data_IF_529029813523
#
_entry.id   IF_529029813523
#
_cell.length_a   1.000
_cell.length_b   1.000
_cell.length_c   1.000
_cell.angle_alpha   90.00
_cell.angle_beta   90.00
_cell.angle_gamma   90.00
#
_symmetry.space_group_name_H-M   'P 1'
#
loop_
_entity.id
_entity.type
_entity.pdbx_description
1 polymer ?
#
# COMPACT_ATOMS: atom_id res chain seq x y z
N UNK A 1 -21.63 18.66 -15.77
CA UNK A 1 -20.93 19.03 -14.27
C UNK A 1 -21.74 18.71 -13.16
N UNK A 2 -21.62 17.96 -12.52
CA UNK A 2 -22.77 17.42 -11.23
C UNK A 2 -22.92 19.28 -10.18
N UNK A 3 -24.23 19.28 -10.14
CA UNK A 3 -25.04 20.63 -9.65
C UNK A 3 -24.60 19.67 -7.89
N UNK A 4 -23.33 21.01 -7.79
CA UNK A 4 -23.16 20.36 -5.87
C UNK A 4 -23.94 21.23 -5.11
N UNK A 5 -25.50 20.39 -4.74
CA UNK A 5 -26.52 21.00 -4.01
C UNK A 5 -26.08 22.02 -2.75
N UNK A 6 -26.27 22.86 -2.80
CA UNK A 6 -25.75 23.48 -1.69
C UNK A 6 -26.68 23.19 -0.14
N UNK A 7 -26.16 22.93 0.66
CA UNK A 7 -26.66 22.50 1.75
C UNK A 7 -25.65 22.63 3.06
N UNK A 8 -26.44 23.12 4.06
CA UNK A 8 -25.72 23.21 5.74
C UNK A 8 -25.25 22.05 5.89
N UNK A 9 -24.07 22.49 6.88
CA UNK A 9 -24.03 21.28 7.80
C UNK A 9 -24.86 20.59 8.76
N UNK A 10 -25.61 21.10 8.81
CA UNK A 10 -26.61 21.11 9.89
C UNK A 10 -27.39 19.54 9.04
N UNK A 11 -27.92 20.31 8.14
CA UNK A 11 -29.26 19.88 7.22
C UNK A 11 -28.37 18.24 6.74
N UNK A 12 -26.77 18.53 6.30
CA UNK A 12 -26.25 17.03 5.71
C UNK A 12 -25.83 16.44 7.11
N UNK A 13 -25.97 16.57 8.27
CA UNK A 13 -25.78 15.82 9.66
C UNK A 13 -26.94 15.22 9.45
N UNK A 14 -28.53 15.81 9.61
CA UNK A 14 -29.33 15.08 9.59
C UNK A 14 -29.69 14.28 8.35
N UNK A 15 -29.14 14.62 7.26
CA UNK A 15 -29.15 13.03 6.45
C UNK A 15 -28.38 11.92 5.87
N UNK A 16 -27.74 12.48 6.94
CA UNK A 16 -26.59 11.14 7.20
C UNK A 16 -25.27 10.91 6.18
N UNK A 17 -25.11 11.70 5.51
CA UNK A 17 -24.15 12.36 4.76
C UNK A 17 -22.72 12.94 5.37
N UNK A 18 -21.66 12.53 4.96
CA UNK A 18 -20.03 12.46 5.13
C UNK A 18 -19.37 13.92 4.68
N UNK A 19 -19.91 14.34 3.89
CA UNK A 19 -19.77 15.74 3.38
C UNK A 19 -20.97 16.89 2.61
N UNK A 20 -20.42 17.92 3.06
CA UNK A 20 -21.63 19.13 2.67
C UNK A 20 -20.95 20.17 1.64
N UNK A 21 -21.63 20.94 1.01
CA UNK A 21 -21.18 22.04 -0.28
C UNK A 21 -21.96 23.16 0.61
N UNK A 22 -21.50 24.32 1.01
CA UNK A 22 -22.08 25.59 1.51
C UNK A 22 -22.35 26.75 0.16
N UNK A 23 -22.03 26.52 -1.29
CA UNK A 23 -21.33 27.61 -2.01
C UNK A 23 -20.15 28.21 -1.91
N UNK A 24 -20.00 28.07 -1.09
CA UNK A 24 -18.66 29.26 -0.31
C UNK A 24 -17.58 28.55 -1.05
N UNK A 25 -16.46 29.96 -1.22
CA UNK A 25 -14.79 29.04 -1.29
C UNK A 25 -14.42 29.24 -0.07
N UNK A 26 -13.44 28.05 0.09
CA UNK A 26 -12.46 27.90 1.11
C UNK A 26 -11.30 29.00 1.09
N UNK A 27 -10.60 29.20 2.22
CA UNK A 27 -9.69 30.11 2.73
C UNK A 27 -8.59 30.17 1.72
N UNK A 28 -8.95 28.90 1.23
CA UNK A 28 -7.47 29.06 0.06
C UNK A 28 -8.00 28.79 -1.44
N UNK A 29 -9.19 29.52 -1.84
CA UNK A 29 -10.38 29.61 -2.83
C UNK A 29 -10.37 28.54 -3.59
N UNK A 30 -10.85 27.30 -2.78
CA UNK A 30 -11.44 25.83 -3.57
C UNK A 30 -13.02 26.10 -3.43
N UNK A 31 -13.47 25.76 -4.53
CA UNK A 31 -14.73 25.57 -4.34
C UNK A 31 -14.97 23.98 -4.49
N UNK A 32 -15.27 23.76 -3.01
CA UNK A 32 -15.32 22.22 -3.50
C UNK A 32 -16.02 21.72 -1.79
N UNK A 33 -16.70 20.59 -1.52
CA UNK A 33 -17.57 20.06 -0.71
C UNK A 33 -16.23 20.09 0.47
N UNK A 34 -17.27 19.94 1.91
CA UNK A 34 -16.32 20.10 3.31
C UNK A 34 -16.75 18.62 3.74
N UNK A 35 -15.94 18.44 4.95
CA UNK A 35 -16.32 17.35 5.35
C UNK A 35 -16.72 17.45 6.72
N UNK A 36 -17.84 16.69 6.83
CA UNK A 36 -19.01 16.67 8.32
C UNK A 36 -17.90 16.63 9.34
N UNK A 37 -16.99 15.86 9.53
CA UNK A 37 -15.85 15.33 10.83
C UNK A 37 -15.37 16.62 11.18
N UNK A 38 -14.29 17.01 10.11
CA UNK A 38 -13.45 17.91 10.57
C UNK A 38 -13.84 19.42 9.97
N UNK A 39 -14.90 19.66 9.18
CA UNK A 39 -15.14 21.24 9.10
C UNK A 39 -14.73 21.09 7.36
N UNK A 40 -12.97 20.72 6.94
CA UNK A 40 -12.30 21.19 6.12
C UNK A 40 -12.73 21.10 4.75
N UNK A 41 -12.63 21.60 3.96
CA UNK A 41 -12.76 21.12 2.43
C UNK A 41 -11.93 20.25 2.02
N UNK A 42 -12.55 19.03 1.51
CA UNK A 42 -12.14 18.46 1.15
C UNK A 42 -10.43 18.35 0.07
N UNK A 43 -10.54 19.40 -1.02
CA UNK A 43 -9.27 19.51 -1.42
C UNK A 43 -7.90 19.83 -0.45
N UNK A 44 -8.34 20.83 0.52
CA UNK A 44 -7.25 21.14 2.08
C UNK A 44 -6.85 19.77 2.04
N UNK A 45 -7.96 19.25 2.66
CA UNK A 45 -7.50 17.61 3.17
C UNK A 45 -6.23 17.01 2.14
N UNK A 46 -7.30 16.37 1.19
CA UNK A 46 -6.10 15.74 -0.16
C UNK A 46 -4.77 17.13 0.36
N UNK A 47 -4.72 17.77 -0.36
CA UNK A 47 -3.56 18.54 -0.05
C UNK A 47 -2.73 18.26 1.52
N UNK A 48 -3.26 18.17 2.35
CA UNK A 48 -2.46 17.91 3.33
C UNK A 48 -2.01 16.78 3.98
N UNK A 49 -2.83 15.90 3.01
CA UNK A 49 -2.48 14.10 3.08
C UNK A 49 -1.68 14.20 2.18
N UNK A 50 -1.62 14.56 1.41
CA UNK A 50 -0.22 14.56 0.20
C UNK A 50 0.68 14.79 0.87
N UNK A 51 1.15 16.11 1.62
CA UNK A 51 2.31 16.29 2.23
C UNK A 51 2.47 15.84 3.17
N UNK A 52 1.79 14.76 4.24
CA UNK A 52 2.22 14.13 5.16
C UNK A 52 2.36 12.61 4.70
N UNK A 53 1.45 12.09 3.32
CA UNK A 53 2.18 11.11 2.87
C UNK A 53 3.95 11.16 1.93
N UNK A 54 4.32 12.24 1.51
CA UNK A 54 5.47 12.83 1.08
C UNK A 54 6.31 12.63 2.50
N UNK A 55 6.08 13.59 3.27
CA UNK A 55 7.18 13.60 4.54
C UNK A 55 7.07 12.32 5.14
N UNK A 56 6.31 11.34 5.26
CA UNK A 56 6.21 9.69 5.72
C UNK A 56 6.14 8.43 5.13
N UNK A 57 6.93 8.52 4.26
CA UNK A 57 7.39 7.28 3.09
C UNK A 57 7.45 5.89 3.64
N UNK A 58 8.25 5.91 5.26
CA UNK A 58 8.19 4.50 5.80
C UNK A 58 6.93 4.14 6.34
N UNK A 59 6.07 4.96 6.80
CA UNK A 59 4.75 4.64 7.70
C UNK A 59 3.82 4.58 6.85
N UNK A 60 3.57 5.34 5.43
CA UNK A 60 3.30 4.71 4.40
C UNK A 60 3.53 3.24 3.79
N UNK A 61 4.51 3.12 3.65
CA UNK A 61 5.16 1.79 3.19
C UNK A 61 4.86 0.68 4.03
N UNK A 62 4.63 0.82 5.61
CA UNK A 62 4.45 0.04 6.48
C UNK A 62 3.11 -0.31 6.65
N UNK A 63 2.31 0.57 6.36
CA UNK A 63 0.62 0.82 6.32
C UNK A 63 0.34 0.03 4.96
N UNK A 64 0.81 0.31 3.92
CA UNK A 64 0.64 -1.07 3.09
C UNK A 64 0.63 -2.16 2.96
N UNK A 65 2.14 -2.62 3.57
CA UNK A 65 2.34 -3.85 3.76
C UNK A 65 1.56 -4.56 5.15
N UNK A 66 1.10 -3.94 5.86
CA UNK A 66 -0.25 -4.81 6.99
C UNK A 66 -1.04 -4.70 6.19
N UNK A 67 -1.85 -3.81 5.65
CA UNK A 67 -2.87 -4.16 4.75
C UNK A 67 -3.27 -5.17 3.73
N UNK A 68 -2.04 -5.87 3.17
CA UNK A 68 -1.82 -6.82 2.52
C UNK A 68 -1.78 -8.11 3.18
N UNK A 69 -1.45 -8.05 4.64
CA UNK A 69 -0.98 -9.11 5.64
C UNK A 69 0.40 -10.08 5.33
N UNK A 70 1.17 -8.68 4.98
CA UNK A 70 2.60 -8.37 4.42
C UNK A 70 3.63 -8.33 6.01
N UNK A 71 4.26 -9.48 6.39
CA UNK A 71 5.06 -8.77 7.53
C UNK A 71 6.21 -7.77 7.43
N UNK A 72 6.96 -7.28 8.69
CA UNK A 72 7.78 -6.53 8.89
C UNK A 72 9.06 -7.08 8.65
N UNK A 73 9.72 -6.57 7.49
CA UNK A 73 11.00 -6.46 7.29
C UNK A 73 12.08 -6.89 8.51
N UNK A 74 12.76 -7.91 8.80
CA UNK A 74 13.96 -7.29 9.84
C UNK A 74 14.99 -6.63 9.67
N UNK A 75 15.49 -6.38 8.05
CA UNK A 75 16.49 -5.92 7.40
C UNK A 75 15.74 -5.21 6.05
N UNK A 76 17.11 -3.81 5.76
CA UNK A 76 16.57 -3.37 4.52
C UNK A 76 16.73 -4.19 3.24
N UNK A 77 15.91 -3.60 2.00
CA UNK A 77 15.80 -4.47 1.02
C UNK A 77 17.52 -4.11 0.56
N UNK A 78 18.06 -4.94 0.22
CA UNK A 78 19.43 -5.28 -0.55
C UNK A 78 19.34 -4.70 -2.47
N UNK A 79 20.11 -4.79 -3.16
CA UNK A 79 20.60 -3.62 -4.32
C UNK A 79 19.97 -5.61 -5.16
N UNK A 80 20.65 -6.49 -4.38
CA UNK A 80 20.12 -7.99 -5.16
C UNK A 80 19.52 -9.04 -4.62
N UNK A 81 18.91 -9.92 -5.53
CA UNK A 81 18.01 -11.15 -5.17
C UNK A 81 18.92 -11.88 -4.27
N UNK A 82 18.62 -12.42 -3.08
CA UNK A 82 18.82 -13.15 -2.41
C UNK A 82 18.98 -14.49 -2.73
N UNK A 83 18.79 -14.99 -3.84
CA UNK A 83 18.69 -16.46 -4.35
C UNK A 83 19.72 -16.98 -5.56
N UNK A 84 19.40 -15.65 -6.13
CA UNK A 84 19.89 -15.74 -7.81
C UNK A 84 20.90 -14.70 -7.42
N UNK A 85 21.48 -13.98 -7.24
CA UNK A 85 22.08 -12.08 -7.35
C UNK A 85 21.22 -11.16 -8.11
N UNK A 86 20.39 -11.29 -9.05
CA UNK A 86 20.15 -10.53 -9.85
C UNK A 86 19.42 -9.12 -9.15
N UNK A 87 20.05 -8.06 -9.67
CA UNK A 87 19.75 -6.70 -9.38
C UNK A 87 18.02 -6.68 -9.31
N UNK A 88 17.04 -5.71 -8.83
CA UNK A 88 15.86 -5.43 -8.73
C UNK A 88 15.91 -5.13 -10.03
N UNK A 89 15.11 -5.13 -10.66
CA UNK A 89 15.04 -4.07 -12.23
C UNK A 89 14.10 -3.21 -11.81
N UNK A 90 13.32 -2.91 -12.66
CA UNK A 90 12.58 -1.80 -12.59
C UNK A 90 11.16 -1.71 -11.18
N UNK A 91 11.49 -2.79 -11.01
CA UNK A 91 10.41 -3.30 -9.26
C UNK A 91 11.67 -3.76 -8.53
N UNK A 92 11.27 -2.64 -7.22
CA UNK A 92 11.91 -3.52 -5.79
C UNK A 92 11.83 -4.94 -5.39
N UNK A 93 12.80 -5.54 -4.89
CA UNK A 93 13.18 -7.11 -4.58
C UNK A 93 11.31 -7.53 -3.82
N UNK A 94 10.51 -8.70 -4.18
CA UNK A 94 9.82 -9.23 -2.95
C UNK A 94 10.12 -9.55 -1.92
N UNK A 95 9.02 -9.15 -1.11
CA UNK A 95 9.19 -9.75 0.46
C UNK A 95 8.76 -10.83 0.67
N UNK A 96 10.12 -11.67 0.13
CA UNK A 96 9.51 -13.11 0.85
C UNK A 96 9.06 -13.73 2.14
N UNK A 97 8.10 -14.26 2.52
CA UNK A 97 7.34 -14.58 3.80
C UNK A 97 6.99 -16.37 3.93
N UNK A 98 6.84 -16.67 5.39
CA UNK A 98 6.28 -18.17 5.08
C UNK A 98 4.95 -18.24 5.32
N UNK A 99 4.01 -18.83 4.37
CA UNK A 99 2.61 -18.95 4.36
C UNK A 99 2.05 -19.41 5.62
N UNK A 100 3.09 -20.06 6.66
CA UNK A 100 2.66 -20.69 8.04
C UNK A 100 3.02 -19.74 8.97
N UNK A 101 4.15 -19.29 8.97
CA UNK A 101 4.60 -18.74 10.60
C UNK A 101 3.89 -17.12 9.82
N UNK A 102 3.75 -16.46 8.85
CA UNK A 102 3.85 -15.04 8.35
C UNK A 102 4.90 -14.24 8.31
N UNK A 103 6.26 -15.06 8.50
CA UNK A 103 7.60 -14.62 8.85
C UNK A 103 8.19 -14.29 7.88
N UNK A 104 9.15 -13.00 7.63
CA UNK A 104 10.21 -12.60 7.30
C UNK A 104 11.09 -13.84 6.78
N UNK A 105 11.46 -14.44 5.54
CA UNK A 105 12.43 -14.85 4.50
C UNK A 105 13.09 -14.40 4.46
N UNK A 106 13.11 -13.22 3.43
CA UNK A 106 13.64 -12.95 3.14
C UNK A 106 13.72 -11.65 1.28
N UNK A 107 14.52 -11.34 0.84
CA UNK A 107 14.39 -10.21 -0.35
C UNK A 107 14.41 -11.41 -1.52
N UNK A 108 13.62 -11.21 -2.23
CA UNK A 108 13.81 -12.05 -3.85
C UNK A 108 13.64 -11.18 -4.82
N UNK A 109 13.98 -11.56 -5.94
CA UNK A 109 13.45 -10.69 -7.48
C UNK A 109 12.44 -11.52 -7.46
N UNK A 110 11.22 -10.98 -8.28
CA UNK A 110 9.81 -11.51 -8.84
C UNK A 110 9.85 -13.32 -9.51
N UNK A 111 11.07 -13.25 -10.06
CA UNK A 111 11.49 -14.90 -10.66
C UNK A 111 11.41 -15.56 -9.82
N UNK A 112 12.36 -15.21 -8.41
CA UNK A 112 12.81 -16.43 -7.22
C UNK A 112 11.63 -16.93 -6.91
N UNK A 113 10.70 -15.34 -6.22
CA UNK A 113 9.22 -15.35 -5.91
C UNK A 113 8.86 -16.17 -6.11
N UNK A 114 8.16 -16.01 -7.46
CA UNK A 114 6.91 -16.80 -8.65
C UNK A 114 7.64 -18.33 -8.18
N UNK A 115 9.07 -18.61 -8.80
CA UNK A 115 9.61 -20.29 -8.72
C UNK A 115 9.08 -20.52 -7.42
N UNK A 116 9.73 -20.06 -6.47
CA UNK A 116 9.36 -20.90 -5.00
C UNK A 116 7.80 -21.24 -4.61
N UNK A 117 6.89 -20.33 -4.96
CA UNK A 117 5.41 -20.41 -4.84
C UNK A 117 5.01 -21.80 -5.61
N UNK A 118 5.42 -21.52 -7.09
CA UNK A 118 5.20 -22.88 -7.91
C UNK A 118 5.84 -23.67 -7.48
N UNK A 119 6.77 -24.24 -7.10
CA UNK A 119 7.41 -25.46 -6.67
C UNK A 119 6.58 -25.65 -5.29
N UNK A 120 6.13 -25.15 -4.77
CA UNK A 120 5.03 -25.24 -3.48
C UNK A 120 5.46 -25.10 -2.44
N UNK A 121 6.60 -24.01 -2.41
CA UNK A 121 7.80 -23.51 -0.87
C UNK A 121 8.31 -24.23 -0.11
N UNK A 122 8.31 -25.57 -0.47
CA UNK A 122 8.59 -26.80 0.32
C UNK A 122 10.32 -27.12 -0.52
N UNK A 123 11.23 -27.24 0.93
CA UNK A 123 12.26 -28.03 0.87
C UNK A 123 12.55 -28.97 0.24
N UNK A 124 11.65 -30.03 0.33
CA UNK A 124 11.20 -31.55 -0.10
C UNK A 124 11.11 -31.67 -1.58
N UNK A 125 10.22 -31.11 -1.98
CA UNK A 125 10.09 -30.69 -3.73
C UNK A 125 11.04 -29.95 -4.28
N UNK A 126 11.32 -29.09 -3.67
CA UNK A 126 12.68 -28.62 -4.66
C UNK A 126 13.97 -29.23 -4.44
N UNK A 127 13.81 -30.07 -3.58
CA UNK A 127 15.08 -31.30 -3.73
C UNK A 127 14.61 -32.50 -4.53
N UNK A 128 13.70 -33.11 -4.74
CA UNK A 128 13.11 -33.44 -5.81
C UNK A 128 13.13 -32.99 -7.46
N UNK A 129 13.03 -31.51 -7.37
CA UNK A 129 13.70 -30.83 -8.80
C UNK A 129 14.76 -30.99 -8.72
N UNK A 130 16.03 -30.75 -7.74
CA UNK A 130 17.41 -30.57 -7.94
C UNK A 130 18.08 -32.18 -8.39
N UNK A 131 17.05 -33.28 -7.97
CA UNK A 131 17.94 -34.86 -8.21
C UNK A 131 16.65 -35.15 -9.32
N UNK A 132 16.40 -34.51 -10.49
CA UNK A 132 15.71 -34.43 -11.63
C UNK A 132 16.46 -33.54 -12.47
N UNK A 133 16.98 -32.89 -12.06
CA UNK A 133 18.17 -32.05 -13.11
C UNK A 133 19.57 -32.30 -12.98
N UNK A 134 19.51 -33.60 -12.54
CA UNK A 134 20.80 -34.16 -11.91
C UNK A 134 20.92 -35.67 -12.96
N UNK A 135 19.91 -35.72 -13.54
CA UNK A 135 19.76 -37.00 -14.22
C UNK A 135 20.36 -36.56 -15.83
#
# INVERSE_FOLDING_TARGET
MGDLTQISRKEAKLLGLKRYFTGRLCRYGHACERLISNKGCIQCNKNKLRAWRIGNPERVAAHKRRAKGLPEPTRACPEFCEICGSPSGQRSLDLDHSHEAGEFRGWLCNKCNLGLGLLGDNAEALGKVTRYLER
#
